data_IF_867233439738
#
_entry.id   IF_867233439738
#
_cell.length_a   1.000
_cell.length_b   1.000
_cell.length_c   1.000
_cell.angle_alpha   90.00
_cell.angle_beta   90.00
_cell.angle_gamma   90.00
#
_symmetry.space_group_name_H-M   'P 1'
#
loop_
_entity.id
_entity.type
_entity.pdbx_description
1 polymer ?
#
# COMPACT_ATOMS: atom_id res chain seq x y z
N UNK A 1 -5.30 -15.18 9.56
CA UNK A 1 -4.37 -13.95 9.39
C UNK A 1 -2.75 -14.09 9.94
N UNK A 2 -1.64 -13.02 9.77
CA UNK A 2 -0.53 -12.89 9.66
C UNK A 2 0.13 -13.76 10.94
N UNK A 3 -0.57 -13.27 12.45
CA UNK A 3 -0.06 -14.16 13.25
C UNK A 3 -0.27 -15.94 13.17
N UNK A 4 -1.41 -16.37 12.39
CA UNK A 4 -1.32 -17.42 12.16
C UNK A 4 -0.08 -18.33 10.80
N UNK A 5 0.00 -17.96 10.31
CA UNK A 5 1.57 -17.89 9.29
C UNK A 5 2.57 -17.65 10.20
N UNK A 6 2.87 -16.87 10.64
CA UNK A 6 4.43 -16.68 11.53
C UNK A 6 4.65 -17.85 12.44
N UNK A 7 2.65 -18.24 13.00
CA UNK A 7 2.84 -19.56 13.95
C UNK A 7 3.31 -20.11 13.54
N UNK A 8 2.83 -21.13 12.32
CA UNK A 8 2.56 -22.25 11.29
C UNK A 8 4.41 -22.17 11.09
N UNK A 9 4.91 -21.26 10.01
CA UNK A 9 6.40 -21.02 10.35
C UNK A 9 6.95 -21.76 11.31
N UNK A 10 6.71 -21.03 12.26
CA UNK A 10 7.93 -21.02 13.68
C UNK A 10 7.43 -22.86 14.42
N UNK A 11 6.89 -23.20 13.96
CA UNK A 11 6.57 -24.50 14.39
C UNK A 11 6.73 -25.65 12.90
N UNK A 12 6.77 -24.81 12.05
CA UNK A 12 7.86 -26.05 10.95
C UNK A 12 9.40 -25.57 11.19
N UNK A 13 9.85 -24.68 11.74
CA UNK A 13 10.86 -24.66 11.46
C UNK A 13 11.71 -25.19 12.78
N UNK A 14 10.39 -25.20 13.64
CA UNK A 14 11.05 -26.55 14.99
C UNK A 14 10.75 -28.05 14.87
N UNK A 15 10.06 -28.68 13.88
CA UNK A 15 9.95 -29.64 13.11
C UNK A 15 10.93 -30.03 12.72
N UNK A 16 11.56 -29.00 11.50
CA UNK A 16 12.40 -29.35 10.75
C UNK A 16 13.86 -29.25 11.59
N UNK A 17 14.03 -28.62 12.55
CA UNK A 17 15.42 -28.74 13.76
C UNK A 17 15.12 -29.93 14.43
N UNK A 18 14.46 -30.44 14.76
CA UNK A 18 14.01 -31.64 15.48
C UNK A 18 13.97 -32.88 14.60
N UNK A 19 13.44 -33.18 13.61
CA UNK A 19 12.90 -34.16 12.57
C UNK A 19 13.80 -34.20 11.47
N UNK A 20 14.88 -33.36 11.24
CA UNK A 20 15.76 -33.27 10.44
C UNK A 20 16.53 -33.52 10.70
N UNK A 21 17.21 -32.52 11.38
CA UNK A 21 18.71 -32.28 11.77
C UNK A 21 19.20 -32.55 13.30
N UNK A 22 17.56 -33.00 13.88
CA UNK A 22 18.34 -33.80 15.39
C UNK A 22 18.79 -32.82 16.53
N UNK A 23 18.32 -31.41 15.80
CA UNK A 23 18.73 -30.10 16.86
C UNK A 23 17.42 -29.89 17.86
N UNK A 24 17.87 -29.22 18.93
CA UNK A 24 16.60 -28.88 20.05
C UNK A 24 15.66 -27.53 19.21
N UNK A 25 14.42 -27.22 19.15
CA UNK A 25 13.72 -26.52 18.63
C UNK A 25 13.76 -25.23 19.20
N UNK A 26 13.86 -24.26 18.31
CA UNK A 26 14.25 -22.76 18.89
C UNK A 26 13.01 -22.32 19.26
N UNK A 27 11.87 -22.11 18.50
CA UNK A 27 11.13 -20.77 19.11
C UNK A 27 10.23 -21.77 19.79
N UNK A 28 9.87 -23.06 19.67
CA UNK A 28 8.86 -23.66 20.83
C UNK A 28 7.80 -23.16 20.82
N UNK A 29 7.20 -22.78 20.54
CA UNK A 29 5.97 -21.98 20.24
C UNK A 29 4.54 -22.88 20.06
N UNK A 30 3.82 -23.05 21.15
CA UNK A 30 2.31 -23.39 21.20
C UNK A 30 0.92 -22.54 20.58
N UNK A 31 1.09 -21.08 20.57
CA UNK A 31 0.06 -20.00 20.50
C UNK A 31 0.45 -18.93 19.84
N UNK A 32 -0.12 -17.86 19.49
CA UNK A 32 0.29 -16.82 18.94
C UNK A 32 0.87 -16.27 19.64
N UNK A 33 0.20 -15.68 20.93
CA UNK A 33 1.01 -15.26 21.58
C UNK A 33 2.77 -15.59 22.35
N UNK A 34 2.71 -16.71 22.09
CA UNK A 34 4.12 -17.30 22.21
C UNK A 34 5.42 -16.79 20.98
N UNK A 35 4.63 -15.65 20.45
CA UNK A 35 5.82 -15.18 19.72
C UNK A 35 5.79 -13.95 19.67
N UNK A 36 5.12 -13.18 21.01
CA UNK A 36 5.72 -11.46 20.82
C UNK A 36 6.68 -11.83 21.84
N UNK A 37 7.72 -10.67 21.28
CA UNK A 37 9.09 -10.83 21.82
C UNK A 37 10.38 -11.00 20.63
N UNK A 38 9.89 -11.46 19.65
CA UNK A 38 10.53 -12.42 18.37
C UNK A 38 10.02 -11.28 17.29
N UNK A 39 11.75 -11.91 16.81
CA UNK A 39 12.44 -10.86 15.86
C UNK A 39 11.46 -11.02 14.30
N UNK A 40 11.13 -9.83 13.85
CA UNK A 40 10.60 -10.15 12.59
C UNK A 40 11.45 -9.10 11.53
N UNK A 41 11.46 -9.25 9.82
CA UNK A 41 11.83 -8.22 9.26
C UNK A 41 10.36 -7.84 8.16
N UNK A 42 9.82 -6.53 8.42
CA UNK A 42 9.27 -5.96 7.18
C UNK A 42 9.71 -5.54 5.84
N UNK A 43 8.98 -5.41 5.30
CA UNK A 43 9.56 -5.71 3.95
C UNK A 43 8.33 -5.32 2.82
N UNK A 44 8.23 -4.25 2.26
CA UNK A 44 7.36 -4.01 1.05
C UNK A 44 7.79 -4.64 -0.13
N UNK A 45 6.07 -4.81 -0.88
CA UNK A 45 6.75 -5.82 -2.12
C UNK A 45 7.49 -4.86 -2.88
N UNK A 46 7.96 -5.93 -4.03
CA UNK A 46 8.82 -5.19 -4.81
C UNK A 46 10.50 -4.38 -4.25
N UNK A 47 10.71 -4.63 -3.06
CA UNK A 47 11.84 -4.10 -2.15
C UNK A 47 12.70 -4.41 -1.34
N UNK A 48 14.19 -4.68 -1.47
CA UNK A 48 14.93 -5.16 -0.65
C UNK A 48 15.57 -4.71 0.58
N UNK A 49 14.69 -3.91 1.09
CA UNK A 49 14.96 -2.68 1.86
C UNK A 49 14.27 -3.30 3.31
N UNK A 50 15.04 -4.67 3.79
CA UNK A 50 13.94 -5.14 5.03
C UNK A 50 14.13 -3.98 6.42
N UNK A 51 13.22 -3.97 6.88
CA UNK A 51 13.29 -3.19 8.25
C UNK A 51 12.65 -4.28 9.63
N UNK A 52 13.88 -4.20 10.69
CA UNK A 52 13.71 -5.15 11.99
C UNK A 52 12.95 -4.65 12.50
N UNK A 53 11.79 -5.19 13.18
CA UNK A 53 10.79 -5.37 14.06
C UNK A 53 11.09 -5.99 15.32
N UNK A 54 10.39 -6.11 16.29
CA UNK A 54 9.84 -6.92 17.78
C UNK A 54 9.14 -7.10 17.31
N UNK A 55 7.79 -8.19 17.29
CA UNK A 55 6.20 -8.59 17.78
C UNK A 55 6.08 -8.13 19.15
N UNK A 56 5.32 -7.20 19.32
CA UNK A 56 4.22 -6.67 20.56
C UNK A 56 3.04 -7.31 21.05
N UNK A 57 2.40 -7.85 20.15
CA UNK A 57 1.54 -8.29 20.34
C UNK A 57 0.25 -8.75 19.09
N UNK A 58 -0.76 -8.66 19.08
CA UNK A 58 -1.85 -8.78 17.73
C UNK A 58 -3.06 -8.17 17.97
N UNK A 59 -3.36 -7.65 17.14
CA UNK A 59 -4.68 -7.42 17.23
C UNK A 59 -5.74 -8.02 15.89
N UNK A 60 -6.98 -7.91 16.45
CA UNK A 60 -8.54 -8.01 15.17
C UNK A 60 -8.20 -7.43 14.26
N UNK A 61 -7.67 -6.29 14.14
CA UNK A 61 -7.73 -5.29 13.17
C UNK A 61 -7.31 -5.62 11.76
N UNK A 62 -7.73 -5.25 10.65
CA UNK A 62 -6.97 -5.12 9.85
C UNK A 62 -5.50 -3.80 9.38
N UNK A 63 -4.81 -4.53 9.76
CA UNK A 63 -3.92 -3.57 9.89
C UNK A 63 -2.68 -4.12 10.86
N UNK A 64 -1.14 -3.29 10.22
CA UNK A 64 -0.21 -3.23 11.29
C UNK A 64 -0.09 -2.28 11.72
N UNK A 65 0.09 -2.50 13.10
CA UNK A 65 -0.02 -1.28 14.22
C UNK A 65 1.76 -1.19 14.01
N UNK A 66 2.59 -0.11 14.37
CA UNK A 66 3.89 0.24 14.59
C UNK A 66 4.32 1.57 14.66
N UNK A 67 5.38 1.66 15.21
CA UNK A 67 5.61 3.27 14.82
C UNK A 67 5.77 3.64 13.70
N UNK A 68 5.49 5.08 13.40
CA UNK A 68 5.52 5.79 11.82
C UNK A 68 6.57 5.48 11.30
N UNK A 69 7.50 5.69 11.82
CA UNK A 69 9.04 5.46 11.15
C UNK A 69 9.47 3.83 10.52
N UNK A 70 8.72 2.52 11.14
CA UNK A 70 9.32 1.70 10.63
C UNK A 70 8.33 1.79 9.57
N UNK A 71 7.08 2.02 9.18
CA UNK A 71 6.28 2.02 7.67
C UNK A 71 7.31 2.82 6.97
N UNK A 72 7.33 3.98 7.20
CA UNK A 72 8.29 4.89 6.20
C UNK A 72 9.70 4.32 5.86
N UNK A 73 10.06 3.72 7.08
CA UNK A 73 11.97 3.19 6.28
C UNK A 73 11.23 2.00 5.12
N UNK A 74 10.19 1.84 5.17
CA UNK A 74 10.14 0.49 3.87
C UNK A 74 9.78 1.12 3.12
N UNK A 75 9.96 2.64 2.72
CA UNK A 75 9.26 3.47 1.55
C UNK A 75 8.23 3.20 0.90
N UNK A 76 7.23 2.97 1.64
CA UNK A 76 5.87 2.76 1.37
C UNK A 76 4.92 3.69 1.96
N UNK A 77 3.72 4.11 1.04
CA UNK A 77 2.74 5.03 1.84
C UNK A 77 2.08 3.98 2.75
N UNK A 78 1.59 4.90 3.34
CA UNK A 78 0.74 3.85 4.66
C UNK A 78 -0.92 4.16 3.82
N UNK A 79 -1.20 4.46 3.09
CA UNK A 79 -2.60 4.05 2.51
C UNK A 79 -3.13 3.11 1.58
N UNK A 80 -3.14 2.01 2.38
CA UNK A 80 -3.30 0.72 1.96
C UNK A 80 -2.32 0.00 1.30
N UNK A 81 -1.24 -0.12 1.40
CA UNK A 81 -0.54 -0.88 1.05
C UNK A 81 0.12 -2.02 1.45
N UNK A 82 -0.05 -2.90 1.01
CA UNK A 82 0.43 -4.18 1.93
C UNK A 82 2.09 -5.07 1.63
N UNK A 83 2.14 -4.74 3.01
CA UNK A 83 3.82 -5.52 3.47
C UNK A 83 3.73 -7.27 3.65
N UNK A 84 4.71 -7.50 3.41
CA UNK A 84 5.23 -8.58 3.86
C UNK A 84 5.65 -8.61 5.24
N UNK A 85 5.46 -9.47 6.00
CA UNK A 85 6.22 -9.51 7.66
C UNK A 85 6.50 -10.71 7.87
N UNK A 86 7.65 -11.23 7.91
CA UNK A 86 8.37 -12.60 8.39
C UNK A 86 9.36 -12.94 9.57
N UNK A 87 9.62 -13.87 9.66
CA UNK A 87 10.21 -14.71 10.98
C UNK A 87 11.50 -13.96 10.29
N UNK A 88 12.33 -13.30 11.47
CA UNK A 88 13.90 -12.97 10.79
C UNK A 88 14.69 -14.21 11.48
N UNK A 89 15.53 -15.12 10.07
CA UNK A 89 15.44 -16.64 9.85
C UNK A 89 17.44 -16.49 9.66
N UNK A 90 18.31 -16.85 9.97
CA UNK A 90 19.64 -16.87 9.48
C UNK A 90 19.75 -17.66 8.18
N UNK A 91 18.84 -18.29 8.02
CA UNK A 91 18.46 -19.24 6.48
C UNK A 91 17.90 -18.20 5.43
N UNK A 92 17.01 -17.03 5.72
CA UNK A 92 16.66 -16.04 5.01
C UNK A 92 17.94 -15.27 4.37
N UNK A 93 18.76 -14.75 5.66
CA UNK A 93 19.97 -13.88 5.27
C UNK A 93 20.91 -14.48 4.45
N UNK A 94 21.18 -15.45 4.28
CA UNK A 94 22.42 -16.56 4.10
C UNK A 94 21.89 -16.87 2.37
N UNK A 95 20.68 -17.18 2.29
CA UNK A 95 19.74 -17.70 0.85
C UNK A 95 19.67 -16.68 0.18
N UNK A 96 19.57 -15.15 1.01
CA UNK A 96 19.48 -13.80 0.04
C UNK A 96 20.97 -13.60 -0.36
N UNK A 97 21.68 -13.35 0.41
CA UNK A 97 23.20 -13.59 0.07
C UNK A 97 24.23 -14.30 -1.00
N UNK A 98 23.52 -15.58 -1.16
CA UNK A 98 24.30 -16.41 -1.75
C UNK A 98 23.78 -16.56 -3.45
N UNK A 99 22.14 -16.85 -3.00
CA UNK A 99 21.35 -16.46 -4.20
C UNK A 99 20.80 -16.08 -5.33
N UNK A 100 20.89 -14.67 -4.17
CA UNK A 100 19.77 -13.33 -4.97
C UNK A 100 20.88 -12.58 -5.53
N UNK A 101 20.56 -11.88 -6.93
CA UNK A 101 21.18 -11.45 -7.38
C UNK A 101 21.94 -10.16 -7.16
N UNK A 102 23.06 -9.76 -6.89
CA UNK A 102 23.83 -8.55 -6.45
C UNK A 102 23.19 -6.86 -7.64
N UNK A 103 22.63 -7.33 -8.18
CA UNK A 103 22.23 -5.78 -9.09
C UNK A 103 20.89 -6.18 -9.44
N UNK A 104 20.63 -4.92 -9.30
CA UNK A 104 18.86 -4.30 -9.88
C UNK A 104 18.76 -4.59 -11.08
N UNK A 105 18.03 -5.11 -11.79
CA UNK A 105 17.49 -5.12 -13.13
C UNK A 105 17.23 -6.46 -13.43
N UNK A 106 15.95 -6.42 -14.58
CA UNK A 106 15.34 -7.48 -15.19
C UNK A 106 14.95 -8.67 -14.06
N UNK A 107 15.08 -9.01 -13.23
CA UNK A 107 14.39 -9.54 -12.01
C UNK A 107 13.70 -8.71 -10.92
N UNK A 108 12.67 -8.89 -9.99
CA UNK A 108 12.07 -8.22 -9.13
C UNK A 108 12.90 -9.21 -7.79
N UNK A 109 13.41 -9.99 -7.47
CA UNK A 109 14.44 -9.81 -6.47
C UNK A 109 15.72 -9.51 -6.52
N UNK A 110 15.86 -9.08 -5.40
CA UNK A 110 17.23 -8.09 -5.00
C UNK A 110 17.79 -8.99 -3.30
N UNK A 111 19.23 -8.88 -2.92
CA UNK A 111 19.45 -9.42 -1.85
C UNK A 111 18.63 -8.13 -1.01
N UNK A 112 18.46 -9.02 0.49
CA UNK A 112 17.75 -8.48 1.35
C UNK A 112 19.24 -7.76 2.12
N UNK A 113 18.64 -6.51 2.47
CA UNK A 113 19.31 -5.49 3.52
C UNK A 113 18.79 -5.24 4.55
N UNK A 114 19.16 -5.36 5.50
CA UNK A 114 18.24 -5.16 6.44
C UNK A 114 18.73 -3.83 7.66
N UNK A 115 17.98 -3.46 7.84
CA UNK A 115 18.17 -2.12 8.69
C UNK A 115 17.65 -2.42 9.97
N UNK A 116 18.66 -2.05 10.65
CA UNK A 116 18.42 -2.36 12.48
C UNK A 116 18.15 -1.13 13.09
N UNK A 117 18.38 -0.04 12.60
CA UNK A 117 18.75 1.29 12.92
C UNK A 117 17.83 2.26 11.87
N UNK A 118 17.18 2.97 12.59
CA UNK A 118 16.48 3.57 11.86
C UNK A 118 16.91 4.73 12.20
N UNK A 119 17.16 5.97 10.96
CA UNK A 119 17.15 7.26 11.15
C UNK A 119 16.15 8.14 10.14
N UNK A 120 15.33 9.16 11.36
CA UNK A 120 14.61 9.52 10.92
C UNK A 120 14.70 10.78 9.61
N UNK A 121 15.55 11.13 9.62
CA UNK A 121 16.48 11.89 8.56
C UNK A 121 16.23 11.55 7.29
N UNK A 122 16.82 10.09 7.01
CA UNK A 122 17.00 9.17 6.03
C UNK A 122 15.56 8.68 5.31
N UNK A 123 14.56 8.53 6.11
CA UNK A 123 13.50 8.10 5.60
C UNK A 123 12.42 8.40 4.88
N UNK A 124 11.39 7.92 4.28
CA UNK A 124 10.18 8.92 2.89
C UNK A 124 9.91 9.96 3.80
N UNK A 125 10.36 10.98 2.92
CA UNK A 125 9.42 12.42 3.28
C UNK A 125 8.01 12.68 3.69
N UNK A 126 7.15 11.28 3.10
CA UNK A 126 5.79 11.54 3.26
C UNK A 126 6.04 11.04 5.16
N UNK A 127 6.70 10.39 5.88
CA UNK A 127 6.34 10.73 7.19
C UNK A 127 6.77 11.85 7.53
N UNK A 128 7.40 12.77 7.60
CA UNK A 128 7.87 13.93 7.98
C UNK A 128 6.67 14.96 7.94
N UNK A 129 5.54 14.94 6.93
CA UNK A 129 4.73 15.43 7.07
C UNK A 129 3.77 14.95 7.58
N UNK A 130 3.94 13.87 8.74
CA UNK A 130 2.75 13.40 9.96
C UNK A 130 2.70 14.53 11.05
N UNK A 131 1.26 15.13 11.14
CA UNK A 131 0.61 15.74 12.05
C UNK A 131 0.97 15.23 13.55
N UNK A 132 1.46 15.75 14.23
CA UNK A 132 1.31 15.12 16.00
C UNK A 132 1.16 16.01 16.98
N UNK A 133 -0.42 16.16 16.45
CA UNK A 133 -1.01 17.31 17.41
C UNK A 133 -1.97 16.34 18.36
N UNK A 134 -1.91 16.46 19.84
CA UNK A 134 -3.23 16.03 20.39
C UNK A 134 -4.53 16.92 20.20
N UNK A 135 -4.02 18.29 19.80
CA UNK A 135 -5.66 18.94 19.75
C UNK A 135 -4.97 20.16 18.99
N UNK A 136 -5.54 20.67 17.91
CA UNK A 136 -5.09 21.83 17.17
C UNK A 136 -5.71 23.09 17.97
N UNK A 137 -4.75 23.95 17.72
CA UNK A 137 -5.20 25.49 18.29
C UNK A 137 -6.86 26.02 17.76
N UNK A 138 -7.17 26.92 18.32
CA UNK A 138 -8.37 27.35 18.22
C UNK A 138 -8.61 28.19 16.88
N UNK A 139 -7.49 28.82 16.68
CA UNK A 139 -7.02 29.78 15.50
C UNK A 139 -7.27 28.94 14.44
N UNK A 140 -6.39 27.86 14.11
CA UNK A 140 -6.57 26.98 12.98
C UNK A 140 -7.94 26.52 12.69
N UNK A 141 -9.43 25.96 13.88
CA UNK A 141 -10.51 26.19 13.30
C UNK A 141 -11.15 27.29 12.80
N UNK A 142 -10.77 28.51 13.40
CA UNK A 142 -11.46 29.89 12.82
C UNK A 142 -10.70 30.33 11.50
N UNK A 143 -9.51 29.89 11.42
CA UNK A 143 -8.94 30.20 10.16
C UNK A 143 -10.05 28.81 8.91
N UNK A 144 -10.36 28.22 9.02
CA UNK A 144 -11.09 27.08 8.37
C UNK A 144 -12.13 27.61 7.96
N UNK A 145 -12.93 28.01 8.62
CA UNK A 145 -14.40 29.05 8.12
C UNK A 145 -14.16 29.67 6.61
N UNK A 146 -13.00 29.89 6.14
CA UNK A 146 -13.11 30.38 4.76
C UNK A 146 -11.92 29.30 3.77
N UNK A 147 -12.44 29.25 2.81
CA UNK A 147 -11.60 28.46 1.66
C UNK A 147 -10.46 28.95 1.68
N UNK A 148 -9.05 27.97 2.12
CA UNK A 148 -8.11 28.50 2.83
C UNK A 148 -6.63 27.28 1.60
N UNK A 149 -5.62 27.45 1.29
CA UNK A 149 -4.75 26.42 0.87
C UNK A 149 -3.98 26.41 1.96
N UNK A 150 -4.11 25.09 1.85
CA UNK A 150 -2.68 24.29 2.85
C UNK A 150 -1.62 25.06 3.60
N UNK A 151 -1.03 25.50 2.78
CA UNK A 151 0.36 26.61 3.41
C UNK A 151 -0.07 27.68 4.27
N UNK A 152 -1.30 28.32 4.12
CA UNK A 152 -1.78 29.16 5.16
C UNK A 152 -1.86 28.93 6.59
N UNK A 153 -2.46 27.79 6.76
CA UNK A 153 -2.35 26.86 8.59
C UNK A 153 -1.37 26.34 8.44
N UNK A 154 -0.32 26.49 8.30
CA UNK A 154 0.62 25.52 8.45
C UNK A 154 1.73 25.77 9.81
N UNK A 155 1.20 26.80 9.63
CA UNK A 155 1.97 27.79 11.24
C UNK A 155 1.43 27.14 12.34
N UNK A 156 -0.04 26.73 12.34
CA UNK A 156 -1.01 26.21 13.25
C UNK A 156 -0.89 24.60 13.62
N UNK A 157 0.02 23.78 12.70
CA UNK A 157 0.18 22.29 12.26
C UNK A 157 1.92 22.50 13.16
N UNK A 158 1.56 21.01 14.04
CA UNK A 158 2.75 20.57 14.76
C UNK A 158 2.99 18.81 13.79
N UNK A 159 4.11 19.16 13.09
CA UNK A 159 4.50 17.86 12.50
C UNK A 159 5.92 17.15 12.88
N UNK A 160 6.03 16.09 12.30
CA UNK A 160 7.36 15.39 12.65
C UNK A 160 8.62 16.31 11.88
N UNK A 161 8.68 16.94 10.83
CA UNK A 161 9.38 17.51 10.18
C UNK A 161 9.93 19.04 11.17
N UNK A 162 9.41 19.48 12.38
CA UNK A 162 10.28 20.25 12.86
C UNK A 162 10.67 19.60 14.41
N UNK A 163 10.28 18.56 14.42
CA UNK A 163 11.27 17.58 15.50
C UNK A 163 12.67 17.18 15.27
N UNK A 164 12.92 17.09 13.72
CA UNK A 164 14.06 16.35 13.19
C UNK A 164 15.28 16.79 13.71
N UNK A 165 16.02 16.03 14.07
CA UNK A 165 17.63 16.72 14.44
C UNK A 165 17.39 16.42 16.24
N UNK A 166 16.11 16.47 16.77
CA UNK A 166 15.50 16.79 17.90
C UNK A 166 15.56 15.67 18.94
N UNK A 167 15.95 15.69 20.22
CA UNK A 167 15.56 14.33 21.00
C UNK A 167 14.52 14.31 20.62
N UNK A 168 13.16 15.38 20.41
CA UNK A 168 11.37 15.18 20.26
C UNK A 168 11.30 14.14 19.39
N UNK A 169 12.24 13.64 18.28
CA UNK A 169 12.14 13.39 17.21
C UNK A 169 11.49 12.00 17.07
N UNK A 170 11.59 10.72 18.18
CA UNK A 170 11.27 9.89 18.47
C UNK A 170 10.03 9.41 19.22
N UNK A 171 9.68 11.12 20.19
CA UNK A 171 8.90 11.12 21.67
C UNK A 171 7.55 11.84 21.46
N UNK A 172 6.83 11.58 21.87
CA UNK A 172 5.61 13.14 21.62
C UNK A 172 4.75 12.86 20.50
N UNK A 173 4.77 11.80 19.47
CA UNK A 173 4.03 11.69 18.43
C UNK A 173 2.31 11.37 19.17
N UNK A 174 1.82 12.43 18.95
CA UNK A 174 0.33 12.38 19.29
C UNK A 174 -0.56 11.80 18.29
N UNK A 175 -1.81 11.68 18.64
CA UNK A 175 -3.03 11.86 17.44
C UNK A 175 -4.19 12.99 18.28
N UNK A 176 -4.61 13.20 17.09
CA UNK A 176 -6.35 14.06 17.95
C UNK A 176 -7.35 13.44 17.79
N UNK A 177 -6.99 11.95 18.14
CA UNK A 177 -8.61 11.26 18.56
C UNK A 177 -7.84 10.12 19.38
N UNK A 178 -8.72 10.05 20.42
CA UNK A 178 -7.87 8.68 21.55
C UNK A 178 -8.41 7.60 20.82
N UNK A 179 -7.50 6.57 20.93
CA UNK A 179 -7.65 5.04 20.29
C UNK A 179 -7.71 4.37 22.60
N UNK A 180 -8.63 4.00 22.30
CA UNK A 180 -8.72 3.08 23.64
C UNK A 180 -8.66 1.93 23.28
N UNK A 181 -8.54 0.96 22.30
CA UNK A 181 -8.88 -0.02 21.99
C UNK A 181 -8.35 -0.09 20.63
N UNK A 182 -6.80 -1.28 20.46
CA UNK A 182 -6.33 -1.27 18.89
C UNK A 182 -7.52 -2.46 18.58
N UNK A 183 -8.36 -2.95 18.81
CA UNK A 183 -8.73 -3.92 18.15
C UNK A 183 -10.42 -3.96 17.42
N UNK A 184 -10.70 -2.05 17.90
CA UNK A 184 -11.90 -1.52 17.58
C UNK A 184 -11.47 -0.91 15.77
N UNK A 185 -10.02 -1.15 15.48
CA UNK A 185 -10.07 -0.89 14.53
C UNK A 185 -10.96 -1.90 13.03
N UNK A 186 -10.98 -1.55 11.48
CA UNK A 186 -11.40 -2.01 11.21
C UNK A 186 -10.81 -3.56 10.47
N UNK A 187 -11.87 -4.33 10.45
CA UNK A 187 -11.37 -6.25 10.28
C UNK A 187 -12.22 -6.35 8.84
N UNK A 188 -12.47 -5.36 7.66
CA UNK A 188 -12.80 -6.05 6.69
C UNK A 188 -12.18 -4.44 5.90
N UNK A 189 -11.42 -4.71 4.46
CA UNK A 189 -11.47 -3.84 3.91
C UNK A 189 -12.59 -3.24 2.63
N UNK A 190 -13.54 -2.75 2.73
CA UNK A 190 -14.44 -2.58 1.57
C UNK A 190 -14.16 -2.79 0.18
N UNK A 191 -13.10 -2.13 -0.27
CA UNK A 191 -11.70 -1.81 -1.47
C UNK A 191 -11.80 -3.44 -2.18
N UNK A 192 -11.38 -4.47 -1.19
CA UNK A 192 -11.24 -5.79 -1.51
C UNK A 192 -12.47 -6.76 -1.71
N UNK A 193 -13.51 -6.07 -1.04
CA UNK A 193 -15.02 -6.98 -1.16
C UNK A 193 -15.48 -6.60 -2.43
N UNK A 194 -15.83 -5.48 -2.74
CA UNK A 194 -16.57 -4.64 -4.10
C UNK A 194 -16.24 -5.33 -5.20
N UNK A 195 -17.08 -5.92 -5.84
CA UNK A 195 -16.61 -6.36 -7.04
C UNK A 195 -15.98 -5.59 -8.55
N UNK A 196 -16.81 -4.18 -8.21
CA UNK A 196 -16.66 -3.83 -9.42
C UNK A 196 -16.80 -2.51 -8.86
N UNK A 197 -15.61 -1.52 -9.90
CA UNK A 197 -15.57 0.17 -9.91
C UNK A 197 -16.54 0.68 -10.17
N UNK A 198 -17.65 0.16 -10.47
CA UNK A 198 -18.86 1.12 -10.37
C UNK A 198 -19.26 1.27 -8.90
N UNK A 199 -19.42 -0.12 -8.01
CA UNK A 199 -19.25 -0.66 -6.47
C UNK A 199 -18.50 0.46 -5.77
N UNK A 200 -17.54 0.55 -5.96
CA UNK A 200 -16.38 0.73 -5.75
C UNK A 200 -16.43 2.90 -5.13
N UNK A 201 -16.87 2.90 -6.63
CA UNK A 201 -17.45 4.56 -6.57
C UNK A 201 -18.67 4.68 -5.77
N UNK A 202 -19.18 3.93 -6.26
CA UNK A 202 -20.86 4.74 -5.39
C UNK A 202 -20.36 4.34 -4.05
N UNK A 203 -20.02 3.64 -3.55
CA UNK A 203 -19.26 3.31 -1.66
C UNK A 203 -18.82 4.53 -1.47
N UNK A 204 -17.75 5.23 -2.52
CA UNK A 204 -17.30 6.34 -1.94
C UNK A 204 -17.93 7.83 -1.92
N UNK A 205 -18.94 7.72 -3.02
CA UNK A 205 -19.81 9.10 -3.19
C UNK A 205 -20.97 8.66 -1.85
N UNK A 206 -21.39 7.87 -1.79
CA UNK A 206 -21.99 7.42 -0.25
C UNK A 206 -21.34 7.84 0.61
N UNK A 207 -20.03 7.29 1.10
CA UNK A 207 -19.39 8.01 2.21
C UNK A 207 -19.83 9.81 2.03
N UNK A 208 -19.39 10.26 1.34
CA UNK A 208 -18.69 11.25 0.96
C UNK A 208 -20.21 12.52 1.53
N UNK A 209 -21.23 11.50 1.41
CA UNK A 209 -22.76 11.86 1.46
C UNK A 209 -23.07 11.94 3.05
N UNK A 210 -22.57 11.53 3.80
CA UNK A 210 -22.90 10.81 4.86
C UNK A 210 -21.99 11.93 5.74
N UNK A 211 -20.85 12.35 5.31
CA UNK A 211 -19.92 13.72 5.75
C UNK A 211 -20.82 14.94 6.09
N UNK A 212 -21.17 15.54 6.85
CA UNK A 212 -21.74 16.66 6.73
C UNK A 212 -20.26 17.87 6.09
N UNK A 213 -18.58 17.32 6.72
CA UNK A 213 -18.14 18.57 6.01
C UNK A 213 -17.49 18.27 4.59
N UNK A 214 -18.02 17.26 3.95
CA UNK A 214 -17.64 17.21 2.71
C UNK A 214 -18.48 17.72 1.83
N UNK A 215 -18.38 18.72 1.02
CA UNK A 215 -18.96 19.08 -0.58
C UNK A 215 -18.48 17.79 -1.71
N UNK A 216 -19.76 16.90 -1.72
CA UNK A 216 -19.94 16.01 -2.41
C UNK A 216 -19.99 16.76 -4.22
N UNK A 217 -20.04 17.65 -4.33
CA UNK A 217 -20.07 18.13 -5.50
C UNK A 217 -19.02 18.56 -6.02
N UNK A 218 -17.89 18.78 -5.48
CA UNK A 218 -17.10 19.32 -5.15
C UNK A 218 -15.81 18.07 -5.61
N UNK A 219 -16.03 17.31 -4.87
CA UNK A 219 -15.79 15.74 -4.74
C UNK A 219 -15.73 14.96 -5.87
N UNK A 220 -17.05 14.93 -6.80
CA UNK A 220 -17.39 14.49 -7.59
C UNK A 220 -16.68 15.26 -9.40
N UNK A 221 -16.66 16.68 -9.12
CA UNK A 221 -16.36 17.40 -9.84
C UNK A 221 -14.80 17.33 -9.96
N UNK A 222 -14.41 17.06 -9.22
CA UNK A 222 -12.40 16.88 -9.28
C UNK A 222 -12.20 15.05 -9.14
N UNK A 223 -12.72 14.32 -9.19
CA UNK A 223 -13.06 12.77 -9.78
C UNK A 223 -13.09 12.43 -11.45
N UNK A 224 -14.20 13.76 -11.48
CA UNK A 224 -14.20 13.60 -12.88
C UNK A 224 -13.19 14.02 -13.62
N UNK A 225 -12.76 15.38 -13.35
CA UNK A 225 -11.69 16.50 -14.20
C UNK A 225 -10.30 15.33 -14.18
N UNK A 226 -9.67 15.18 -12.84
CA UNK A 226 -8.42 15.02 -12.54
C UNK A 226 -8.78 13.20 -12.62
N UNK A 227 -9.13 12.62 -12.91
CA UNK A 227 -9.13 10.60 -13.05
C UNK A 227 -10.05 10.26 -14.35
N UNK A 228 -11.10 10.44 -13.89
CA UNK A 228 -11.99 9.70 -15.04
C UNK A 228 -12.24 10.27 -16.44
N UNK A 229 -12.16 11.68 -16.90
CA UNK A 229 -12.26 12.07 -18.03
C UNK A 229 -10.62 11.80 -18.47
N UNK A 230 -9.48 12.00 -18.16
CA UNK A 230 -8.51 12.11 -18.21
C UNK A 230 -8.04 10.44 -18.70
N UNK A 231 -8.56 9.40 -17.97
CA UNK A 231 -8.49 8.27 -17.98
C UNK A 231 -9.02 7.58 -19.61
N UNK A 232 -10.43 8.20 -19.68
CA UNK A 232 -11.21 7.91 -20.58
C UNK A 232 -10.66 8.63 -22.20
N UNK A 233 -10.41 9.61 -22.35
CA UNK A 233 -9.25 9.96 -23.38
C UNK A 233 -8.16 9.45 -23.55
N UNK A 234 -7.50 9.45 -22.47
CA UNK A 234 -5.98 8.75 -22.46
C UNK A 234 -6.14 6.85 -23.11
N UNK A 235 -7.28 6.57 -22.39
CA UNK A 235 -7.22 4.90 -23.02
C UNK A 235 -8.21 5.14 -24.56
N UNK A 236 -8.69 5.76 -25.17
CA UNK A 236 -9.55 6.27 -26.35
C UNK A 236 -8.38 6.59 -27.46
N UNK A 237 -7.38 7.54 -27.08
CA UNK A 237 -6.68 7.34 -27.58
C UNK A 237 -5.19 6.93 -27.57
N UNK A 238 -4.90 6.00 -26.73
CA UNK A 238 -3.99 4.87 -26.50
C UNK A 238 -5.03 3.21 -27.44
N UNK A 239 -6.31 3.19 -27.76
CA UNK A 239 -6.99 2.23 -28.34
C UNK A 239 -6.91 2.36 -29.51
N UNK A 240 -7.02 3.76 -30.24
CA UNK A 240 -6.52 4.32 -31.96
C UNK A 240 -5.51 3.93 -31.99
N UNK A 241 -4.32 4.07 -31.47
CA UNK A 241 -3.08 4.20 -31.97
C UNK A 241 -2.29 2.78 -31.78
N UNK A 242 -2.97 1.84 -30.94
CA UNK A 242 -2.12 0.65 -30.80
C UNK A 242 -2.31 -0.39 -31.78
N UNK A 243 -0.99 -0.97 -31.71
CA UNK A 243 -0.61 -2.33 -32.13
C UNK A 243 -1.18 -3.49 -31.67
N UNK A 244 -1.45 -4.48 -32.58
CA UNK A 244 -2.08 -5.94 -31.77
C UNK A 244 -0.70 -6.95 -31.78
N UNK A 245 -0.58 -7.08 -31.20
CA UNK A 245 0.30 -7.91 -30.37
C UNK A 245 -0.03 -10.05 -30.57
N UNK A 246 0.98 -10.50 -30.75
CA UNK A 246 0.76 -12.20 -30.97
C UNK A 246 1.39 -12.49 -29.42
N UNK A 247 0.36 -12.73 -28.83
CA UNK A 247 0.53 -13.60 -27.33
C UNK A 247 1.93 -14.82 -27.33
N UNK A 248 1.97 -15.03 -28.65
CA UNK A 248 2.94 -16.53 -27.95
C UNK A 248 4.66 -15.60 -28.46
N UNK A 249 4.50 -14.87 -29.75
CA UNK A 249 5.96 -14.90 -29.98
C UNK A 249 6.36 -13.13 -29.95
N UNK A 250 5.49 -12.50 -29.73
CA UNK A 250 5.71 -10.49 -29.39
C UNK A 250 5.32 -10.28 -30.26
N UNK A 251 5.54 -10.48 -31.76
CA UNK A 251 5.40 -9.86 -32.67
C UNK A 251 4.14 -8.91 -32.79
N UNK A 252 4.28 -7.64 -33.07
CA UNK A 252 3.54 -6.62 -33.59
C UNK A 252 3.12 -6.02 -34.88
N UNK A 253 1.86 -5.79 -34.79
CA UNK A 253 1.05 -5.72 -35.93
C UNK A 253 0.23 -4.03 -36.22
N UNK A 254 0.30 -3.47 -36.93
CA UNK A 254 -0.72 -2.17 -36.93
C UNK A 254 -2.10 -2.45 -36.93
N UNK A 255 -1.92 -3.79 -37.76
CA UNK A 255 -3.69 -4.14 -38.39
C UNK A 255 -3.93 -5.66 -38.11
N UNK A 256 -5.00 -6.14 -37.72
CA UNK A 256 -5.19 -7.74 -37.36
C UNK A 256 -4.46 -8.53 -39.40
N UNK A 257 -4.14 -9.20 -39.19
CA UNK A 257 -3.81 -10.25 -40.14
C UNK A 257 -5.19 -10.63 -40.99
N UNK A 258 -5.69 -10.52 -42.30
CA UNK A 258 -6.61 -10.87 -43.54
C UNK A 258 -7.44 -12.72 -42.29
N UNK A 259 -5.65 -13.54 -41.31
CA UNK A 259 -5.88 -14.26 -41.46
C UNK A 259 -6.82 -14.46 -39.96
N UNK A 260 -6.76 -13.94 -39.25
CA UNK A 260 -7.07 -13.27 -37.52
C UNK A 260 -5.97 -13.93 -37.26
N UNK A 261 -4.67 -14.22 -37.30
CA UNK A 261 -3.74 -15.16 -36.15
C UNK A 261 -2.47 -14.58 -36.38
N UNK A 262 -1.59 -14.37 -36.17
CA UNK A 262 0.04 -14.37 -35.88
C UNK A 262 0.92 -14.56 -37.38
N UNK A 263 1.08 -14.05 -38.31
CA UNK A 263 2.06 -14.62 -39.74
C UNK A 263 3.07 -14.92 -39.56
N UNK A 264 3.65 -14.53 -38.32
CA UNK A 264 5.47 -15.60 -37.60
C UNK A 264 4.94 -16.85 -36.57
N UNK A 265 3.88 -16.97 -36.36
CA UNK A 265 4.33 -18.24 -35.47
C UNK A 265 2.17 -19.05 -35.41
N UNK A 266 1.27 -18.60 -35.77
CA UNK A 266 0.09 -18.44 -36.18
C UNK A 266 -0.44 -18.64 -34.42
N UNK A 267 0.08 -18.10 -33.81
CA UNK A 267 -0.35 -17.39 -32.43
C UNK A 267 -1.65 -16.36 -32.79
N UNK A 268 -2.08 -16.64 -31.30
CA UNK A 268 -3.45 -15.76 -31.04
C UNK A 268 -3.04 -13.83 -30.89
N UNK A 269 -3.95 -13.24 -30.95
CA UNK A 269 -3.74 -11.98 -31.23
C UNK A 269 -4.21 -11.10 -30.40
N UNK A 270 -3.95 -9.94 -29.61
CA UNK A 270 -4.84 -9.80 -28.89
C UNK A 270 -4.30 -8.25 -28.68
N UNK A 271 -5.70 -6.79 -28.40
CA UNK A 271 -5.16 -5.88 -28.07
C UNK A 271 -4.65 -5.62 -26.44
N UNK A 272 -3.66 -4.55 -26.60
CA UNK A 272 -3.27 -3.79 -25.01
C UNK A 272 -4.42 -3.30 -24.53
N UNK A 273 -5.04 -2.72 -25.08
CA UNK A 273 -6.09 -1.24 -24.77
C UNK A 273 -7.70 -2.03 -24.95
N UNK A 274 -8.09 -2.50 -24.35
CA UNK A 274 -9.59 -3.32 -24.83
C UNK A 274 -10.49 -2.65 -24.82
N UNK A 275 -11.67 -2.78 -25.51
CA UNK A 275 -12.93 -2.16 -25.16
C UNK A 275 -13.49 -1.72 -23.89
N UNK A 276 -12.91 -2.86 -23.05
CA UNK A 276 -13.52 -2.48 -21.69
C UNK A 276 -12.83 -1.42 -21.02
N UNK A 277 -11.57 -0.81 -21.45
CA UNK A 277 -10.63 0.04 -20.43
C UNK A 277 -11.46 1.32 -21.27
N UNK A 278 -11.79 1.13 -22.21
CA UNK A 278 -12.33 2.71 -22.92
C UNK A 278 -12.91 2.87 -22.22
N UNK A 279 -14.43 2.04 -22.10
CA UNK A 279 -15.82 2.17 -21.34
C UNK A 279 -15.76 1.96 -19.90
N UNK A 280 -14.79 1.76 -19.20
CA UNK A 280 -14.96 1.65 -17.88
C UNK A 280 -15.30 2.31 -17.05
N UNK A 281 -15.11 3.98 -17.27
CA UNK A 281 -15.80 4.89 -16.29
C UNK A 281 -16.61 5.89 -17.33
N UNK A 282 -17.25 5.48 -18.38
CA UNK A 282 -18.10 6.33 -19.33
C UNK A 282 -19.40 6.48 -18.41
N UNK A 283 -19.59 5.05 -18.56
CA UNK A 283 -21.71 5.15 -17.47
C UNK A 283 -21.70 5.99 -16.78
N UNK A 284 -20.64 5.20 -15.61
CA UNK A 284 -20.67 6.43 -14.06
C UNK A 284 -20.60 7.78 -14.43
N UNK A 285 -19.53 8.14 -15.33
CA UNK A 285 -19.43 9.95 -15.30
C UNK A 285 -20.57 10.38 -15.86
N UNK A 286 -21.08 9.66 -17.01
CA UNK A 286 -22.44 10.09 -17.17
C UNK A 286 -23.46 10.71 -16.01
N UNK A 287 -23.45 9.35 -15.26
CA UNK A 287 -24.62 9.38 -14.28
C UNK A 287 -23.92 10.20 -12.99
N UNK A 288 -22.61 10.35 -12.93
CA UNK A 288 -22.80 11.72 -11.97
C UNK A 288 -22.34 12.79 -12.36
N UNK A 289 -22.84 13.10 -13.52
CA UNK A 289 -22.85 14.57 -13.94
C UNK A 289 -24.02 15.05 -14.13
N UNK A 290 -25.20 14.12 -14.32
CA UNK A 290 -26.37 14.27 -14.23
C UNK A 290 -27.41 14.13 -12.82
N UNK A 291 -26.27 13.50 -11.77
CA UNK A 291 -26.88 13.21 -10.57
C UNK A 291 -26.03 14.59 -9.90
N UNK A 292 -24.97 15.35 -10.28
CA UNK A 292 -24.73 16.64 -9.31
C UNK A 292 -24.20 17.22 -11.04
N UNK A 293 -25.31 18.34 -11.25
CA UNK A 293 -25.11 19.24 -12.34
C UNK A 293 -24.54 20.84 -12.02
#
# INVERSE_FOLDING_TARGET
>A
NCGEYLLRTAQFIDDELTRYYGMEPFYNVKEKSDLIGHLVAGLAPHTSAGVLGRIVGFTKALGCYAHPYFHSAKRRNCDSDEDAIMLLLDALINFSKSYLPNTRGGSMDAPLVLSSRIDPEEIDDESHNLDIFERFPVEFYEKTYSPLKPAEVLEYIDNVEKHLGTPQQYEGLMFSHHTSNIHAGPTICLYKTLPSMREKVEAQIALAESIRAVDQRGVVEKVLSSHFLPDIMGNSRAFSKQKVRCTKCGSKYRRIPLTGKCQKCGGNLILSVSKGSVTKYLEISQELINRYP
#
